data_IF_821358925450
#
_entry.id   IF_821358925450
#
_cell.length_a   1.000
_cell.length_b   1.000
_cell.length_c   1.000
_cell.angle_alpha   90.00
_cell.angle_beta   90.00
_cell.angle_gamma   90.00
#
_symmetry.space_group_name_H-M   'P 1'
#
loop_
_entity.id
_entity.type
_entity.pdbx_description
1 polymer ?
#
# COMPACT_ATOMS: atom_id res chain seq x y z
N UNK A 1 33.78 14.17 -18.60
CA UNK A 1 34.93 14.46 -18.19
C UNK A 1 35.97 13.47 -18.34
N UNK A 2 36.93 13.99 -19.04
CA UNK A 2 37.78 12.87 -19.47
C UNK A 2 39.11 13.71 -19.21
N UNK A 3 40.52 12.80 -18.67
CA UNK A 3 41.72 13.59 -18.09
C UNK A 3 42.40 13.42 -19.41
N UNK A 4 42.14 12.43 -20.68
CA UNK A 4 42.80 12.83 -22.33
C UNK A 4 41.60 13.58 -23.06
N UNK A 5 42.56 14.14 -23.72
CA UNK A 5 42.22 14.95 -26.07
C UNK A 5 41.17 13.90 -26.35
N UNK A 6 39.68 13.86 -26.71
CA UNK A 6 39.03 13.15 -27.39
C UNK A 6 39.27 13.95 -28.75
N UNK A 7 39.08 13.14 -30.07
CA UNK A 7 39.43 13.49 -31.05
C UNK A 7 38.69 12.46 -31.87
N UNK A 8 37.57 12.83 -32.14
CA UNK A 8 36.69 11.76 -33.42
C UNK A 8 36.28 10.21 -32.54
N UNK A 9 36.14 10.64 -31.31
CA UNK A 9 35.63 9.17 -30.66
C UNK A 9 34.55 8.76 -30.83
N UNK A 10 34.21 7.70 -30.95
CA UNK A 10 32.69 7.25 -30.84
C UNK A 10 32.13 6.64 -29.75
N UNK A 11 31.45 7.25 -29.47
CA UNK A 11 30.83 6.83 -27.70
C UNK A 11 29.42 6.41 -27.65
N UNK A 12 28.96 5.09 -26.99
CA UNK A 12 28.30 4.35 -26.98
C UNK A 12 27.72 4.52 -25.61
N UNK A 13 26.46 4.48 -25.30
CA UNK A 13 26.17 4.76 -23.58
C UNK A 13 25.28 3.70 -23.50
N UNK A 14 25.46 2.71 -22.61
CA UNK A 14 25.03 1.50 -21.96
C UNK A 14 24.07 1.26 -21.10
N UNK A 15 22.98 1.04 -21.37
CA UNK A 15 21.94 1.10 -20.15
C UNK A 15 21.80 -0.52 -20.02
N UNK A 16 22.40 -0.72 -18.91
CA UNK A 16 21.96 -2.07 -18.40
C UNK A 16 23.62 -2.92 -17.37
N UNK A 17 23.03 -3.95 -17.23
CA UNK A 17 24.23 -4.63 -16.54
C UNK A 17 25.00 -5.64 -17.10
N UNK A 18 26.07 -5.46 -18.05
CA UNK A 18 26.72 -6.30 -18.50
C UNK A 18 27.25 -7.72 -17.81
N UNK A 19 27.24 -8.55 -18.07
CA UNK A 19 27.90 -9.86 -16.86
C UNK A 19 29.81 -9.23 -17.52
N UNK A 20 30.24 -9.24 -16.28
CA UNK A 20 31.77 -9.10 -16.99
C UNK A 20 32.60 -10.41 -16.22
N UNK A 21 33.58 -10.79 -16.94
CA UNK A 21 34.18 -11.44 -16.49
C UNK A 21 35.91 -11.00 -16.20
N UNK A 22 36.22 -11.65 -15.30
CA UNK A 22 37.34 -11.35 -14.50
C UNK A 22 38.28 -11.62 -14.88
N UNK A 23 39.41 -11.36 -15.34
CA UNK A 23 40.71 -12.04 -15.68
C UNK A 23 41.79 -11.64 -15.20
N UNK A 24 42.82 -12.53 -14.53
CA UNK A 24 43.86 -12.12 -13.80
C UNK A 24 44.98 -11.90 -15.30
N UNK A 25 44.97 -10.99 -15.90
CA UNK A 25 45.75 -11.06 -16.76
C UNK A 25 47.55 -11.38 -16.56
N UNK A 26 48.34 -11.45 -15.61
CA UNK A 26 48.97 -11.75 -15.40
C UNK A 26 49.35 -13.08 -14.79
N UNK A 27 48.55 -14.10 -14.69
CA UNK A 27 48.71 -15.39 -14.33
C UNK A 27 49.00 -16.43 -15.20
N UNK A 28 49.40 -17.23 -15.52
CA UNK A 28 49.29 -18.14 -16.58
C UNK A 28 47.91 -19.09 -16.43
N UNK A 29 47.50 -18.92 -17.71
CA UNK A 29 45.93 -19.68 -18.04
C UNK A 29 45.64 -21.12 -18.04
N UNK A 30 46.05 -21.83 -16.92
CA UNK A 30 45.67 -22.80 -16.69
C UNK A 30 43.68 -23.01 -15.84
N UNK A 31 42.82 -23.57 -16.38
CA UNK A 31 41.58 -23.70 -16.00
C UNK A 31 40.59 -22.55 -15.86
N UNK A 32 39.77 -22.88 -15.71
CA UNK A 32 38.24 -22.79 -15.68
C UNK A 32 37.84 -21.09 -15.22
N UNK A 33 37.07 -20.12 -16.45
CA UNK A 33 36.71 -18.88 -16.45
C UNK A 33 35.90 -18.76 -14.91
N UNK A 34 35.92 -18.01 -14.16
CA UNK A 34 34.79 -17.83 -12.79
C UNK A 34 34.22 -17.02 -13.91
N UNK A 35 32.86 -17.12 -13.73
CA UNK A 35 31.68 -16.19 -13.63
C UNK A 35 31.59 -15.34 -12.90
N UNK A 36 31.67 -14.21 -12.95
CA UNK A 36 31.18 -12.78 -11.88
C UNK A 36 29.84 -13.10 -11.74
N UNK A 37 29.78 -13.45 -11.17
CA UNK A 37 27.65 -13.64 -10.68
C UNK A 37 27.40 -12.35 -10.28
N UNK A 38 26.37 -11.95 -11.45
CA UNK A 38 25.34 -10.50 -10.33
C UNK A 38 25.70 -10.91 -9.31
N UNK A 39 25.99 -9.79 -8.46
CA UNK A 39 26.23 -10.01 -6.88
C UNK A 39 24.30 -9.92 -6.60
N UNK A 40 23.37 -10.69 -6.25
CA UNK A 40 22.37 -11.37 -6.23
C UNK A 40 21.25 -10.39 -5.62
N UNK A 41 22.04 -9.51 -4.42
CA UNK A 41 21.67 -8.57 -3.67
C UNK A 41 21.81 -6.79 -4.53
N UNK A 42 22.27 -6.91 -5.81
CA UNK A 42 22.18 -5.45 -6.37
C UNK A 42 20.83 -5.75 -7.58
N UNK A 43 19.94 -5.08 -7.06
CA UNK A 43 18.86 -5.04 -7.54
C UNK A 43 19.36 -4.48 -9.74
N UNK A 44 18.82 -4.86 -10.44
CA UNK A 44 19.29 -4.63 -11.60
C UNK A 44 18.49 -2.91 -12.00
N UNK A 45 17.51 -2.10 -10.96
CA UNK A 45 17.68 -1.27 -11.32
C UNK A 45 18.04 0.10 -10.01
N UNK A 46 18.58 1.00 -10.88
CA UNK A 46 19.76 1.47 -9.52
C UNK A 46 18.84 1.80 -8.23
N UNK A 47 19.18 0.83 -7.24
CA UNK A 47 18.17 1.64 -6.01
C UNK A 47 18.54 3.21 -5.45
N UNK A 48 17.58 3.90 -6.01
CA UNK A 48 17.04 5.07 -5.83
C UNK A 48 16.04 4.62 -4.48
N UNK A 49 15.67 3.33 -4.47
CA UNK A 49 14.55 3.30 -3.54
C UNK A 49 14.28 2.94 -2.11
N UNK A 50 15.40 2.53 -1.78
CA UNK A 50 15.66 2.50 -0.04
C UNK A 50 16.41 3.55 0.76
N UNK A 51 16.84 4.82 -0.07
CA UNK A 51 17.75 5.32 0.57
C UNK A 51 17.33 6.94 -0.29
N UNK A 52 16.81 7.76 1.05
CA UNK A 52 16.49 8.79 0.44
C UNK A 52 17.73 9.87 0.16
N UNK A 53 17.42 11.06 -1.24
CA UNK A 53 18.52 11.79 -1.56
C UNK A 53 19.86 11.88 -0.48
N UNK A 54 19.07 12.31 0.97
CA UNK A 54 20.01 12.51 2.11
C UNK A 54 20.65 11.76 2.54
N UNK A 55 20.11 10.40 2.68
CA UNK A 55 21.06 9.14 3.06
C UNK A 55 22.34 8.91 2.15
N UNK A 56 21.80 9.09 0.97
CA UNK A 56 22.84 9.26 -0.44
C UNK A 56 24.05 10.24 -0.23
N UNK A 57 23.63 11.08 0.07
CA UNK A 57 24.60 12.38 -0.01
C UNK A 57 24.72 12.90 0.92
N UNK A 58 24.64 12.44 2.57
CA UNK A 58 24.60 13.09 3.35
C UNK A 58 24.69 12.91 4.59
N UNK A 59 25.08 11.56 4.79
CA UNK A 59 25.67 11.10 6.35
C UNK A 59 26.86 10.98 6.30
N UNK A 60 28.18 11.85 6.57
CA UNK A 60 29.47 12.01 6.95
C UNK A 60 28.91 11.58 8.36
N UNK A 61 30.01 10.49 8.82
CA UNK A 61 30.60 9.38 10.01
C UNK A 61 30.06 10.29 11.62
N UNK A 62 29.89 12.11 11.41
CA UNK A 62 29.94 12.79 11.79
C UNK A 62 28.48 13.63 12.15
N UNK A 63 28.02 12.75 11.42
CA UNK A 63 26.05 13.53 11.54
C UNK A 63 25.77 14.49 10.67
N UNK A 64 27.15 14.89 10.26
CA UNK A 64 26.78 16.90 9.10
C UNK A 64 25.79 16.33 8.18
N UNK A 65 25.30 17.08 7.81
CA UNK A 65 24.01 16.12 6.50
C UNK A 65 24.75 17.51 5.63
N UNK A 66 25.92 17.20 4.47
CA UNK A 66 25.72 17.88 3.48
C UNK A 66 24.79 17.41 2.19
N UNK A 67 23.45 18.40 2.53
CA UNK A 67 22.59 18.23 1.02
C UNK A 67 22.86 18.78 -0.28
N UNK A 68 23.66 17.95 -0.99
CA UNK A 68 23.81 18.02 -2.75
C UNK A 68 22.73 17.83 -2.89
N UNK A 69 21.47 17.92 -1.95
CA UNK A 69 19.95 16.91 -2.96
C UNK A 69 19.33 17.46 -4.12
N UNK A 70 19.06 16.83 -5.49
CA UNK A 70 18.02 17.12 -5.98
C UNK A 70 16.97 16.34 -4.86
N UNK A 71 16.12 17.56 -4.28
CA UNK A 71 15.00 17.27 -3.20
C UNK A 71 13.45 17.26 -4.12
N UNK A 72 13.05 16.24 -4.52
CA UNK A 72 11.95 15.85 -4.24
C UNK A 72 11.44 15.32 -3.06
N UNK A 73 11.68 16.14 -2.07
CA UNK A 73 10.90 15.57 -0.79
C UNK A 73 9.70 16.27 -0.94
N UNK A 74 8.75 15.52 -0.13
CA UNK A 74 8.10 15.82 0.96
C UNK A 74 8.80 15.44 2.61
N UNK A 75 9.60 16.12 2.88
CA UNK A 75 10.51 16.09 4.21
C UNK A 75 9.97 17.28 4.86
N UNK A 76 9.15 17.21 5.97
CA UNK A 76 9.26 18.32 6.87
C UNK A 76 10.24 19.36 7.33
N UNK A 77 10.63 20.41 6.97
CA UNK A 77 11.44 21.61 7.20
C UNK A 77 11.50 21.51 8.78
N UNK A 78 12.29 20.83 9.25
CA UNK A 78 12.08 20.87 10.96
C UNK A 78 14.17 21.76 10.76
N UNK A 79 14.05 22.80 11.01
CA UNK A 79 15.19 23.15 11.17
C UNK A 79 16.07 24.50 9.47
N UNK A 80 16.04 25.56 10.18
CA UNK A 80 16.81 26.90 9.73
C UNK A 80 18.16 26.62 9.06
N UNK A 81 18.36 25.97 8.36
CA UNK A 81 20.10 26.05 7.71
C UNK A 81 19.87 26.74 6.15
N UNK A 82 20.58 27.53 5.84
CA UNK A 82 20.14 28.50 4.24
C UNK A 82 21.25 27.67 3.69
N UNK A 83 20.18 27.17 2.97
CA UNK A 83 20.68 26.56 1.31
C UNK A 83 21.24 27.73 0.61
N UNK A 84 22.69 27.27 0.57
CA UNK A 84 23.16 28.25 -0.50
C UNK A 84 23.01 27.04 -1.88
N UNK A 85 22.35 27.97 -2.72
CA UNK A 85 21.60 27.31 -3.86
C UNK A 85 22.73 27.11 -5.07
N UNK A 86 23.39 26.08 -4.94
CA UNK A 86 24.26 26.04 -6.70
C UNK A 86 23.73 25.99 -7.62
N UNK A 87 23.54 27.36 -7.98
CA UNK A 87 23.04 27.93 -9.42
C UNK A 87 24.50 26.81 -10.46
N UNK A 88 23.94 26.42 -11.15
CA UNK A 88 24.31 26.01 -12.76
C UNK A 88 25.37 27.00 -13.23
N UNK A 89 25.81 27.26 -12.69
CA UNK A 89 26.90 28.18 -13.28
C UNK A 89 28.38 27.83 -11.97
N UNK A 90 29.27 27.18 -12.14
CA UNK A 90 30.37 27.06 -11.92
C UNK A 90 31.34 28.02 -13.17
N UNK A 91 31.04 29.20 -12.90
CA UNK A 91 32.66 30.17 -13.45
C UNK A 91 33.64 29.71 -12.67
N UNK A 92 34.45 29.21 -13.23
CA UNK A 92 35.42 28.78 -12.85
C UNK A 92 36.21 30.04 -12.55
N UNK A 93 36.93 30.86 -11.33
CA UNK A 93 37.36 31.79 -11.50
C UNK A 93 39.28 31.44 -11.39
N UNK A 94 39.90 32.05 -11.98
CA UNK A 94 41.18 31.53 -11.60
C UNK A 94 42.14 32.15 -10.54
N UNK A 95 42.93 31.91 -10.52
CA UNK A 95 43.35 32.48 -8.85
C UNK A 95 43.85 33.61 -8.63
N UNK A 96 43.80 34.31 -10.13
CA UNK A 96 44.19 35.78 -10.30
C UNK A 96 42.71 36.59 -10.50
N UNK A 97 41.39 36.02 -10.51
CA UNK A 97 40.43 36.31 -10.06
C UNK A 97 39.53 37.17 -11.48
N UNK A 98 40.42 36.25 -12.72
CA UNK A 98 39.73 37.01 -13.82
C UNK A 98 38.87 35.87 -14.15
N UNK A 99 37.17 36.00 -14.89
CA UNK A 99 36.43 34.67 -15.36
C UNK A 99 37.36 34.20 -16.21
N UNK A 100 37.08 32.91 -16.47
CA UNK A 100 37.72 31.53 -17.58
C UNK A 100 37.05 31.91 -18.25
N UNK A 101 37.11 32.49 -19.57
CA UNK A 101 35.95 31.99 -20.51
C UNK A 101 35.73 30.67 -20.91
N UNK A 102 34.47 30.48 -20.67
CA UNK A 102 34.32 28.90 -20.79
C UNK A 102 33.15 29.56 -22.60
N UNK A 103 34.30 28.63 -23.31
CA UNK A 103 33.75 28.72 -24.60
C UNK A 103 32.53 28.02 -24.34
N UNK A 104 31.09 28.90 -24.53
CA UNK A 104 29.89 28.24 -24.19
C UNK A 104 29.90 27.14 -25.54
N UNK A 105 29.66 26.14 -25.74
CA UNK A 105 29.36 25.35 -26.85
C UNK A 105 28.30 25.86 -27.06
N UNK A 106 27.79 26.57 -28.37
CA UNK A 106 26.88 26.80 -28.60
C UNK A 106 25.43 25.65 -28.72
N UNK A 107 24.48 25.59 -28.46
CA UNK A 107 23.61 24.64 -27.90
C UNK A 107 23.16 24.07 -29.55
N UNK A 108 23.08 25.19 -30.45
CA UNK A 108 22.72 24.70 -31.52
C UNK A 108 23.16 23.93 -32.37
N UNK A 109 24.44 23.72 -32.20
CA UNK A 109 25.21 22.69 -33.37
C UNK A 109 25.20 21.25 -32.48
N UNK A 110 25.13 20.92 -31.51
CA UNK A 110 24.55 19.97 -30.71
C UNK A 110 23.01 19.25 -31.18
N UNK A 111 22.04 19.79 -31.54
CA UNK A 111 21.29 19.24 -31.42
C UNK A 111 20.81 18.78 -33.04
N UNK A 112 22.08 18.60 -34.12
CA UNK A 112 22.17 17.99 -35.36
C UNK A 112 22.60 16.79 -35.12
N UNK A 113 23.73 16.78 -34.17
CA UNK A 113 24.31 14.81 -33.88
C UNK A 113 23.50 14.55 -33.14
N UNK A 114 22.30 14.27 -32.53
CA UNK A 114 21.49 13.72 -31.15
C UNK A 114 20.88 12.81 -31.93
N UNK A 115 20.84 11.78 -33.34
CA UNK A 115 20.29 10.65 -33.27
C UNK A 115 21.12 9.69 -33.19
N UNK A 116 20.76 8.79 -31.94
CA UNK A 116 21.36 8.03 -31.60
C UNK A 116 20.55 6.51 -31.74
N UNK A 117 20.88 5.82 -32.63
CA UNK A 117 20.07 4.53 -32.61
C UNK A 117 20.74 3.73 -31.65
N UNK A 118 19.02 3.40 -31.02
CA UNK A 118 18.96 2.54 -29.64
C UNK A 118 19.30 0.59 -30.44
N UNK A 119 19.99 0.27 -29.59
CA UNK A 119 19.77 -1.23 -29.83
C UNK A 119 19.07 -1.97 -28.78
N UNK A 120 18.20 -2.68 -28.92
CA UNK A 120 17.82 -3.67 -27.86
C UNK A 120 18.66 -5.14 -27.54
N UNK A 121 19.20 -4.99 -26.82
CA UNK A 121 19.53 -6.47 -26.43
C UNK A 121 19.37 -7.14 -25.14
N UNK A 122 18.27 -7.90 -25.03
CA UNK A 122 18.18 -8.40 -24.20
C UNK A 122 17.83 -7.53 -22.64
N UNK A 123 18.27 -7.57 -21.64
CA UNK A 123 18.04 -6.34 -20.07
C UNK A 123 19.51 -5.04 -20.43
N UNK A 124 19.68 -5.00 -21.66
CA UNK A 124 20.90 -3.90 -22.13
C UNK A 124 20.08 -2.97 -23.75
N UNK A 125 20.09 -2.05 -23.31
CA UNK A 125 20.16 -0.61 -24.50
C UNK A 125 21.91 -0.22 -24.42
N UNK A 126 21.55 0.03 -25.58
CA UNK A 126 22.69 0.89 -26.27
C UNK A 126 22.31 1.95 -27.19
N UNK A 127 23.05 3.26 -26.75
CA UNK A 127 22.61 4.24 -27.41
C UNK A 127 24.18 4.76 -28.52
N UNK A 128 24.30 4.88 -29.54
CA UNK A 128 25.32 4.93 -30.40
C UNK A 128 25.00 6.62 -30.82
N UNK A 129 26.24 7.40 -30.20
CA UNK A 129 26.15 8.45 -30.76
C UNK A 129 26.43 8.63 -32.01
N UNK A 130 25.76 9.18 -32.66
CA UNK A 130 26.26 9.65 -34.53
C UNK A 130 27.34 10.69 -34.46
N UNK A 131 27.93 10.43 -34.80
CA UNK A 131 29.56 11.60 -35.21
C UNK A 131 30.00 11.21 -33.93
N UNK A 132 31.52 11.40 -34.16
CA UNK A 132 32.69 11.43 -33.72
C UNK A 132 32.43 12.44 -32.45
N UNK A 133 32.96 12.23 -30.70
CA UNK A 133 33.33 13.47 -29.95
C UNK A 133 34.65 13.85 -29.55
N UNK A 134 34.75 15.43 -30.12
CA UNK A 134 35.70 15.99 -29.56
C UNK A 134 35.55 16.85 -27.84
N UNK A 135 36.39 16.16 -27.07
CA UNK A 135 37.07 16.92 -26.15
C UNK A 135 38.13 16.93 -25.95
N UNK A 136 38.82 18.60 -25.03
CA UNK A 136 39.58 18.59 -24.54
C UNK A 136 39.74 18.18 -23.53
N UNK A 137 41.52 17.49 -22.58
CA UNK A 137 41.89 17.32 -22.04
C UNK A 137 41.55 17.66 -20.69
N UNK A 138 40.32 17.54 -19.70
CA UNK A 138 39.65 18.15 -18.46
C UNK A 138 38.58 18.95 -18.93
N UNK A 139 38.09 18.41 -19.89
CA UNK A 139 36.89 19.03 -20.57
C UNK A 139 35.57 17.92 -20.43
N UNK A 140 34.31 19.20 -20.17
CA UNK A 140 33.45 17.91 -20.05
C UNK A 140 32.57 18.36 -21.02
N UNK A 141 31.22 17.49 -21.52
CA UNK A 141 30.53 17.57 -22.70
C UNK A 141 29.08 17.22 -22.22
N UNK A 142 28.10 17.60 -22.42
CA UNK A 142 26.61 17.26 -22.37
C UNK A 142 25.86 17.19 -23.64
N UNK A 143 25.82 15.64 -23.88
CA UNK A 143 25.19 15.19 -25.57
C UNK A 143 23.88 14.97 -25.47
N UNK A 144 23.18 15.50 -26.32
CA UNK A 144 21.79 14.77 -26.32
C UNK A 144 21.74 13.33 -26.87
N UNK A 145 21.61 12.75 -26.62
CA UNK A 145 21.70 11.36 -27.15
C UNK A 145 20.20 10.89 -27.92
N UNK A 146 19.34 11.48 -27.49
CA UNK A 146 17.93 10.80 -27.81
C UNK A 146 16.94 12.20 -28.23
N UNK A 147 16.16 12.81 -29.05
CA UNK A 147 15.01 13.58 -28.78
C UNK A 147 13.87 12.67 -30.36
N UNK A 148 12.82 12.88 -29.36
CA UNK A 148 11.70 11.90 -29.92
C UNK A 148 10.43 12.86 -29.49
N UNK A 149 9.59 12.50 -30.47
CA UNK A 149 8.51 13.46 -29.99
C UNK A 149 7.44 11.67 -29.19
N UNK A 150 7.00 12.13 -28.00
CA UNK A 150 6.36 10.96 -27.77
C UNK A 150 4.85 11.71 -26.84
N UNK A 151 3.65 10.74 -26.62
CA UNK A 151 2.08 11.00 -26.54
C UNK A 151 2.37 11.28 -24.80
N UNK A 152 2.01 12.70 -24.99
CA UNK A 152 1.69 13.20 -23.72
C UNK A 152 0.25 13.94 -23.16
N UNK A 153 -0.57 13.45 -22.26
CA UNK A 153 -1.34 14.07 -22.25
C UNK A 153 -1.52 14.75 -20.24
N UNK A 154 -1.86 15.69 -20.51
CA UNK A 154 -2.21 16.52 -19.26
C UNK A 154 -3.03 16.19 -18.25
N UNK A 155 -2.94 15.99 -17.02
CA UNK A 155 -3.71 16.02 -16.21
C UNK A 155 -3.66 16.74 -14.30
N UNK A 156 -4.75 16.42 -13.89
CA UNK A 156 -4.00 16.87 -12.40
C UNK A 156 -4.81 15.76 -11.87
N UNK A 157 -3.55 14.81 -10.93
CA UNK A 157 -3.86 14.14 -10.13
C UNK A 157 -3.98 14.47 -8.48
N UNK A 158 -5.15 13.45 -8.16
CA UNK A 158 -5.34 13.80 -6.25
C UNK A 158 -5.59 12.60 -6.01
N UNK A 159 -4.75 12.47 -4.60
CA UNK A 159 -4.71 11.24 -3.60
C UNK A 159 -5.74 10.83 -2.56
N UNK A 160 -6.64 11.06 -3.07
CA UNK A 160 -7.96 11.30 -2.90
C UNK A 160 -8.71 11.88 -2.33
N UNK A 161 -8.93 13.08 -0.92
CA UNK A 161 -10.30 13.83 -0.75
C UNK A 161 -9.44 15.21 -0.84
N UNK A 162 -7.83 15.63 -1.07
CA UNK A 162 -7.19 16.34 -1.03
C UNK A 162 -7.55 17.52 -1.55
N UNK A 163 -7.69 18.87 -1.04
CA UNK A 163 -8.31 20.31 -1.92
C UNK A 163 -7.15 20.24 -2.98
N UNK A 164 -6.07 20.17 -3.02
CA UNK A 164 -5.54 20.64 -4.21
C UNK A 164 -4.63 19.54 -5.03
N UNK A 165 -4.75 19.05 -6.10
CA UNK A 165 -4.35 18.64 -7.05
C UNK A 165 -2.29 18.32 -7.04
N UNK A 166 -1.87 17.12 -8.02
CA UNK A 166 -1.00 17.70 -8.49
C UNK A 166 -0.97 17.87 -9.99
N UNK A 167 -0.37 18.91 -10.70
CA UNK A 167 -0.04 18.76 -12.37
C UNK A 167 0.57 17.34 -13.03
N UNK A 168 0.29 16.68 -13.42
CA UNK A 168 0.82 15.97 -13.88
C UNK A 168 0.75 15.65 -15.34
N UNK A 169 1.15 14.42 -16.49
CA UNK A 169 1.16 13.84 -17.14
C UNK A 169 1.10 12.74 -17.47
N UNK A 170 0.31 12.22 -18.32
CA UNK A 170 0.16 10.97 -18.89
C UNK A 170 1.04 10.50 -20.07
N UNK A 171 2.31 10.15 -19.69
CA UNK A 171 3.13 9.92 -21.26
C UNK A 171 2.85 8.22 -21.55
N UNK A 172 3.07 8.26 -22.78
CA UNK A 172 2.96 6.65 -23.45
C UNK A 172 4.46 6.97 -24.35
N UNK A 173 5.26 6.05 -24.08
CA UNK A 173 6.22 5.56 -24.66
C UNK A 173 5.79 4.98 -26.46
N UNK A 174 5.84 5.97 -27.53
CA UNK A 174 4.69 5.56 -28.60
C UNK A 174 5.97 5.54 -29.85
N UNK A 175 7.33 5.76 -28.89
CA UNK A 175 9.14 5.22 -29.87
C UNK A 175 8.98 3.92 -29.95
N UNK A 176 9.84 2.99 -31.23
CA UNK A 176 10.65 1.96 -31.20
C UNK A 176 11.87 2.07 -30.32
N UNK A 177 11.96 2.54 -29.08
CA UNK A 177 13.20 2.76 -28.28
C UNK A 177 12.42 2.55 -27.15
N UNK A 178 13.23 1.70 -26.13
CA UNK A 178 13.02 1.43 -24.59
C UNK A 178 13.53 3.35 -24.14
N UNK A 179 12.60 4.19 -23.35
CA UNK A 179 12.94 5.04 -22.49
C UNK A 179 13.66 5.07 -21.35
N UNK A 180 14.78 5.32 -20.88
CA UNK A 180 15.86 5.05 -20.28
C UNK A 180 15.34 6.16 -18.82
N UNK A 181 15.29 5.25 -17.64
CA UNK A 181 15.02 5.70 -16.31
C UNK A 181 15.84 7.28 -15.93
N UNK A 182 15.47 7.64 -15.43
CA UNK A 182 16.32 9.50 -14.81
C UNK A 182 15.12 10.40 -14.79
N UNK A 183 15.64 11.53 -13.62
CA UNK A 183 15.10 13.07 -13.72
C UNK A 183 14.91 13.73 -14.71
N UNK A 184 13.09 14.16 -15.02
CA UNK A 184 13.10 14.66 -16.26
C UNK A 184 12.26 16.31 -15.86
N UNK A 185 13.52 17.41 -16.25
CA UNK A 185 12.90 18.44 -16.24
C UNK A 185 11.22 19.00 -17.54
N UNK A 186 10.33 19.33 -16.39
CA UNK A 186 8.78 19.36 -17.54
C UNK A 186 9.26 21.28 -18.19
N UNK A 187 8.90 21.34 -19.69
CA UNK A 187 8.37 22.76 -19.61
C UNK A 187 7.02 22.86 -20.18
N UNK A 188 6.27 23.40 -19.85
CA UNK A 188 5.17 23.91 -20.37
C UNK A 188 5.12 25.31 -21.34
N UNK A 189 4.07 26.08 -21.88
CA UNK A 189 4.20 27.42 -23.08
C UNK A 189 4.70 28.13 -22.03
N UNK A 190 4.29 28.27 -20.98
CA UNK A 190 4.87 29.25 -19.48
C UNK A 190 5.92 29.11 -18.97
N UNK A 191 6.84 28.02 -19.22
CA UNK A 191 8.30 28.11 -18.53
C UNK A 191 8.18 26.73 -18.40
N UNK A 192 9.40 26.75 -17.00
CA UNK A 192 9.97 25.44 -16.22
C UNK A 192 8.43 25.01 -15.51
N UNK A 193 8.18 23.87 -15.19
CA UNK A 193 6.82 23.27 -14.63
C UNK A 193 6.73 22.89 -13.50
N UNK A 194 8.22 21.98 -13.46
CA UNK A 194 8.34 21.32 -11.96
C UNK A 194 9.61 19.95 -13.14
N UNK A 195 9.92 19.26 -11.65
CA UNK A 195 10.94 18.39 -11.89
C UNK A 195 10.15 16.80 -11.78
N UNK A 196 10.06 15.68 -12.36
CA UNK A 196 10.10 14.40 -11.81
C UNK A 196 10.92 13.18 -12.61
N UNK A 197 10.86 11.77 -11.39
CA UNK A 197 11.31 10.70 -12.30
C UNK A 197 10.25 9.95 -13.39
N UNK A 198 11.48 10.00 -14.42
CA UNK A 198 10.93 8.83 -15.27
C UNK A 198 11.02 7.58 -15.19
N UNK A 199 10.69 6.51 -15.10
CA UNK A 199 10.71 5.15 -15.11
C UNK A 199 10.90 4.82 -16.84
N UNK A 200 11.67 3.62 -16.25
CA UNK A 200 12.19 3.08 -17.66
C UNK A 200 10.93 2.68 -18.20
N UNK A 201 10.96 3.12 -19.79
CA UNK A 201 9.31 2.81 -20.61
C UNK A 201 10.12 2.50 -21.73
N UNK A 202 9.13 1.07 -22.22
CA UNK A 202 9.23 0.47 -22.81
C UNK A 202 8.38 0.90 -23.95
N UNK A 203 8.49 0.49 -25.32
CA UNK A 203 7.51 0.71 -26.52
C UNK A 203 6.19 0.32 -26.13
N UNK A 204 5.46 1.20 -26.14
CA UNK A 204 3.75 0.88 -26.01
C UNK A 204 3.37 0.99 -24.07
N UNK A 205 4.25 1.37 -23.55
CA UNK A 205 4.42 1.39 -22.09
C UNK A 205 4.30 2.42 -21.63
N UNK A 206 3.40 2.93 -20.18
CA UNK A 206 2.68 4.30 -19.90
C UNK A 206 3.44 4.58 -18.67
N UNK A 207 3.60 5.95 -18.30
CA UNK A 207 3.26 6.31 -16.82
C UNK A 207 2.99 7.47 -16.45
N UNK A 208 2.54 7.70 -15.06
CA UNK A 208 2.52 9.49 -15.10
C UNK A 208 3.38 9.97 -14.04
N UNK A 209 3.62 10.75 -14.71
CA UNK A 209 4.39 11.98 -14.60
C UNK A 209 3.94 13.01 -13.73
N UNK A 210 3.97 12.80 -12.03
CA UNK A 210 3.86 14.05 -11.70
C UNK A 210 4.94 15.04 -11.09
N UNK A 211 4.69 16.40 -11.55
CA UNK A 211 5.69 17.61 -11.27
C UNK A 211 5.56 18.98 -11.01
N UNK A 212 4.34 18.55 -10.01
CA UNK A 212 3.81 20.29 -9.49
C UNK A 212 2.49 20.17 -8.71
N UNK A 213 2.50 21.25 -8.12
CA UNK A 213 0.87 20.95 -7.91
C UNK A 213 0.02 21.97 -8.36
N UNK A 214 -1.05 21.57 -8.97
CA UNK A 214 -2.11 22.13 -9.94
C UNK A 214 -2.65 23.33 -8.78
N UNK A 215 -2.61 25.03 -8.93
CA UNK A 215 -3.40 26.03 -8.56
C UNK A 215 -4.67 25.82 -9.24
N UNK A 216 -4.89 25.58 -10.24
CA UNK A 216 -6.18 26.15 -11.13
C UNK A 216 -7.23 24.85 -11.04
N UNK A 217 -6.70 24.05 -10.36
CA UNK A 217 -7.92 22.59 -10.17
C UNK A 217 -8.36 22.41 -8.62
N UNK A 218 -9.32 22.83 -8.20
CA UNK A 218 -9.76 22.50 -6.68
C UNK A 218 -10.87 21.04 -6.79
N UNK A 219 -10.70 20.33 -5.62
CA UNK A 219 -11.53 19.04 -5.91
C UNK A 219 -12.42 19.11 -4.00
N UNK A 220 -13.03 19.29 -3.87
CA UNK A 220 -13.67 18.41 -2.74
C UNK A 220 -14.43 17.29 -2.72
N UNK A 221 -14.30 16.43 -1.99
CA UNK A 221 -15.15 14.97 -1.93
C UNK A 221 -15.80 15.28 -0.72
N UNK A 222 -17.38 15.04 -0.99
CA UNK A 222 -18.40 14.87 0.52
C UNK A 222 -18.43 12.91 -0.01
N UNK A 223 -18.07 12.05 0.93
CA UNK A 223 -18.32 10.73 1.29
C UNK A 223 -19.73 10.42 2.18
N UNK A 224 -21.02 9.46 1.84
CA UNK A 224 -21.85 8.82 2.56
C UNK A 224 -20.94 7.72 3.12
N UNK A 225 -22.14 7.42 4.46
CA UNK A 225 -20.87 6.32 5.07
C UNK A 225 -21.94 5.19 4.22
N UNK A 226 -21.11 4.06 4.19
CA UNK A 226 -20.88 3.05 3.23
C UNK A 226 -22.27 2.06 3.45
N UNK A 227 -22.89 1.88 2.88
CA UNK A 227 -23.94 0.59 2.90
C UNK A 227 -23.35 -0.90 2.61
N UNK A 228 -23.88 -1.72 3.49
CA UNK A 228 -23.35 -2.99 3.52
C UNK A 228 -24.58 -4.03 2.49
N UNK A 229 -24.73 -4.75 1.42
CA UNK A 229 -25.48 -5.19 1.47
C UNK A 229 -25.33 -6.84 1.04
N UNK A 230 -25.61 -7.34 1.76
CA UNK A 230 -25.44 -9.06 1.88
C UNK A 230 -26.19 -9.39 0.42
N UNK A 231 -25.14 -10.40 -0.37
CA UNK A 231 -26.19 -10.82 -1.61
C UNK A 231 -26.00 -12.45 -1.54
N UNK A 232 -25.10 -12.95 -0.55
CA UNK A 232 -25.09 -14.95 -0.68
C UNK A 232 -24.33 -14.88 0.61
N UNK A 233 -24.89 -15.88 1.67
CA UNK A 233 -24.52 -16.67 2.49
C UNK A 233 -24.42 -18.30 2.75
N UNK A 234 -23.14 -18.39 2.79
CA UNK A 234 -22.68 -19.76 2.95
C UNK A 234 -22.00 -20.65 3.97
N UNK A 235 -22.83 -21.90 4.38
CA UNK A 235 -21.81 -22.30 5.62
C UNK A 235 -21.12 -23.63 5.33
N UNK A 236 -19.97 -23.60 5.52
CA UNK A 236 -18.99 -24.54 5.29
C UNK A 236 -17.82 -24.30 6.74
N UNK A 237 -17.67 -25.84 6.77
CA UNK A 237 -16.36 -25.96 7.48
C UNK A 237 -16.83 -25.31 9.24
N UNK A 238 -18.05 -24.96 9.64
CA UNK A 238 -18.76 -24.12 10.48
C UNK A 238 -18.35 -23.02 10.76
N UNK A 239 -17.62 -22.51 9.75
CA UNK A 239 -18.17 -20.91 9.58
C UNK A 239 -18.91 -20.63 8.12
N UNK A 240 -19.98 -19.19 9.09
CA UNK A 240 -21.11 -18.60 8.06
C UNK A 240 -20.09 -17.45 7.05
N UNK A 241 -20.03 -17.56 6.22
CA UNK A 241 -19.26 -16.76 5.31
C UNK A 241 -20.57 -16.23 4.03
N UNK A 242 -20.33 -14.77 4.89
CA UNK A 242 -21.74 -13.59 4.00
C UNK A 242 -20.49 -12.85 2.90
N UNK A 243 -21.03 -13.47 1.86
CA UNK A 243 -20.62 -12.55 0.52
C UNK A 243 -21.26 -11.22 0.35
N UNK A 244 -20.20 -9.81 0.62
CA UNK A 244 -21.87 -8.90 0.21
C UNK A 244 -21.28 -7.78 -0.46
N UNK A 245 -22.15 -7.05 -0.99
CA UNK A 245 -21.02 -5.61 -1.80
C UNK A 245 -21.15 -4.82 -0.88
N UNK A 246 -20.00 -3.77 -0.67
CA UNK A 246 -20.41 -2.49 0.01
C UNK A 246 -20.28 -1.28 -0.93
N UNK A 247 -21.13 -0.73 -0.70
CA UNK A 247 -21.46 0.38 -1.49
C UNK A 247 -20.87 2.05 -0.81
N UNK A 248 -19.92 2.45 -1.56
CA UNK A 248 -19.49 3.83 -0.96
C UNK A 248 -20.42 4.77 -2.44
N UNK A 249 -20.70 6.14 -1.54
CA UNK A 249 -21.02 6.90 -2.47
C UNK A 249 -20.45 8.07 -2.10
N UNK A 250 -19.83 8.92 -2.86
CA UNK A 250 -19.12 9.80 -2.81
C UNK A 250 -19.57 11.06 -4.33
N UNK A 251 -19.77 12.52 -3.80
CA UNK A 251 -19.69 13.46 -4.66
C UNK A 251 -18.38 13.82 -4.79
N UNK A 252 -17.88 13.80 -6.10
CA UNK A 252 -16.68 14.94 -6.40
C UNK A 252 -17.35 16.03 -6.09
N UNK A 253 -17.69 17.46 -6.40
CA UNK A 253 -17.36 18.74 -6.50
C UNK A 253 -16.02 19.31 -7.04
N UNK A 254 -15.50 19.76 -8.67
CA UNK A 254 -14.05 19.75 -9.07
C UNK A 254 -14.56 21.32 -9.79
N UNK A 255 -13.57 22.28 -9.42
CA UNK A 255 -13.42 23.74 -9.61
C UNK A 255 -12.47 23.95 -10.88
N UNK A 256 -12.43 24.23 -12.14
CA UNK A 256 -11.04 24.08 -12.91
C UNK A 256 -11.41 26.04 -12.65
N UNK A 257 -10.48 26.36 -12.91
CA UNK A 257 -10.27 27.81 -13.44
C UNK A 257 -9.24 28.41 -14.21
N UNK A 258 -8.63 27.16 -14.77
CA UNK A 258 -8.07 27.33 -16.31
C UNK A 258 -8.81 27.66 -17.19
N UNK A 259 -7.89 28.23 -18.60
CA UNK A 259 -8.36 27.83 -19.87
C UNK A 259 -8.57 27.14 -20.75
N UNK A 260 -7.94 25.93 -19.98
CA UNK A 260 -8.35 24.60 -20.89
C UNK A 260 -9.04 23.79 -20.06
N UNK A 261 -9.94 22.77 -20.61
CA UNK A 261 -10.11 20.92 -20.04
C UNK A 261 -9.28 20.27 -19.58
N UNK A 262 -9.57 20.29 -18.29
CA UNK A 262 -8.61 19.32 -17.61
C UNK A 262 -9.34 17.87 -17.20
N UNK A 263 -8.16 16.93 -17.68
CA UNK A 263 -8.75 15.41 -16.89
C UNK A 263 -8.42 15.66 -15.29
N UNK A 264 -9.20 15.26 -14.32
CA UNK A 264 -9.11 14.94 -13.35
C UNK A 264 -8.91 13.69 -12.99
N UNK A 265 -7.66 13.02 -12.68
CA UNK A 265 -7.36 11.74 -11.80
C UNK A 265 -7.72 11.57 -10.91
N UNK A 266 -8.57 10.24 -9.90
CA UNK A 266 -8.48 10.82 -8.24
C UNK A 266 -8.36 8.92 -8.28
N UNK A 267 -7.07 8.73 -7.56
CA UNK A 267 -6.62 7.89 -7.19
C UNK A 267 -7.59 7.00 -5.66
N UNK A 268 -7.47 5.79 -6.36
CA UNK A 268 -9.48 5.23 -5.40
C UNK A 268 -8.83 3.87 -4.99
N UNK A 269 -8.63 3.68 -3.19
CA UNK A 269 -8.31 2.96 -2.61
C UNK A 269 -9.29 1.57 -2.45
N UNK A 270 -9.48 0.95 -3.57
CA UNK A 270 -10.48 -0.17 -3.65
C UNK A 270 -9.48 -1.05 -3.67
N UNK A 271 -10.50 -2.45 -3.47
CA UNK A 271 -9.83 -3.64 -4.02
C UNK A 271 -10.13 -4.11 -5.63
N UNK A 272 -9.39 -5.04 -6.03
CA UNK A 272 -8.79 -5.06 -7.18
C UNK A 272 -10.39 -5.51 -7.92
N UNK A 273 -11.73 -6.26 -7.33
CA UNK A 273 -12.63 -6.77 -7.46
C UNK A 273 -13.86 -5.78 -7.63
N UNK A 274 -13.52 -4.36 -7.40
CA UNK A 274 -14.35 -3.29 -7.74
C UNK A 274 -14.56 -3.04 -9.16
N UNK A 275 -16.16 -2.02 -8.90
CA UNK A 275 -16.65 -1.78 -9.89
C UNK A 275 -17.09 0.12 -9.58
N UNK A 276 -16.63 0.75 -10.17
CA UNK A 276 -16.74 2.25 -10.06
C UNK A 276 -17.78 2.70 -11.38
N UNK A 277 -18.63 3.70 -10.75
CA UNK A 277 -19.75 4.43 -11.84
C UNK A 277 -19.78 5.80 -12.05
N UNK A 278 -19.84 6.59 -12.38
CA UNK A 278 -20.34 8.38 -12.51
C UNK A 278 -19.33 8.69 -12.67
N UNK A 279 -17.44 8.05 -12.82
CA UNK A 279 -17.07 8.50 -13.56
C UNK A 279 -16.60 8.81 -15.16
N UNK A 280 -16.28 9.78 -16.04
CA UNK A 280 -16.03 9.43 -17.35
C UNK A 280 -14.86 8.28 -18.12
N UNK A 281 -14.51 7.68 -17.11
CA UNK A 281 -13.75 6.89 -17.27
C UNK A 281 -12.65 5.77 -16.16
N UNK A 282 -12.68 5.02 -16.23
CA UNK A 282 -11.29 4.51 -15.32
C UNK A 282 -9.90 4.57 -15.91
N UNK A 283 -9.32 4.59 -15.18
CA UNK A 283 -7.68 4.35 -15.93
C UNK A 283 -6.74 3.52 -14.39
N UNK A 284 -5.74 3.01 -15.18
CA UNK A 284 -5.13 2.22 -13.47
C UNK A 284 -3.66 2.84 -13.96
N UNK A 285 -2.92 3.13 -12.43
CA UNK A 285 -1.53 3.42 -12.50
C UNK A 285 -1.01 2.25 -11.96
N UNK A 286 -0.02 1.60 -13.43
CA UNK A 286 0.66 0.24 -12.94
C UNK A 286 1.76 0.22 -11.93
N UNK A 287 2.23 1.45 -11.56
CA UNK A 287 3.64 1.71 -10.57
C UNK A 287 2.97 1.91 -9.26
N UNK A 288 1.42 2.13 -9.12
CA UNK A 288 0.93 1.96 -7.63
C UNK A 288 -0.07 1.07 -7.81
N UNK A 289 -0.27 0.20 -8.29
CA UNK A 289 -1.42 -0.61 -8.86
C UNK A 289 -2.54 -0.40 -8.27
N UNK A 290 -2.78 1.14 -8.58
CA UNK A 290 -4.40 1.93 -7.74
C UNK A 290 -5.33 1.93 -9.22
N UNK A 291 -6.51 1.83 -9.01
CA UNK A 291 -7.20 2.14 -9.97
C UNK A 291 -7.67 3.83 -9.95
N UNK A 292 -7.79 4.60 -10.96
CA UNK A 292 -8.22 6.37 -11.14
C UNK A 292 -9.25 6.21 -11.69
N UNK A 293 -9.74 6.99 -10.94
CA UNK A 293 -11.87 7.81 -11.43
C UNK A 293 -11.06 8.71 -12.44
N UNK A 294 -11.94 9.08 -13.92
CA UNK A 294 -11.33 9.75 -14.20
C UNK A 294 -12.44 11.19 -14.84
N UNK A 295 -12.62 12.00 -14.15
CA UNK A 295 -13.53 13.19 -14.59
C UNK A 295 -12.75 14.46 -15.39
N UNK A 296 -14.12 14.46 -16.57
CA UNK A 296 -13.59 15.74 -17.41
C UNK A 296 -13.80 16.98 -16.83
N UNK A 297 -13.51 18.02 -16.52
CA UNK A 297 -13.63 19.53 -16.33
C UNK A 297 -13.69 20.11 -17.15
N UNK A 298 -14.59 21.19 -18.40
CA UNK A 298 -14.21 21.87 -18.87
C UNK A 298 -13.40 23.35 -18.75
N UNK A 299 -13.09 24.06 -19.48
CA UNK A 299 -12.20 25.34 -19.39
C UNK A 299 -13.30 26.15 -18.16
N UNK A 300 -12.67 27.11 -16.88
CA UNK A 300 -13.69 27.64 -16.42
C UNK A 300 -14.87 27.51 -15.52
N UNK A 301 -14.60 26.01 -15.47
CA UNK A 301 -16.32 25.27 -14.95
C UNK A 301 -15.76 24.35 -13.83
N UNK A 302 -17.41 24.31 -13.34
CA UNK A 302 -17.61 23.75 -12.29
C UNK A 302 -18.23 22.41 -12.49
N UNK A 303 -17.85 21.09 -11.22
CA UNK A 303 -18.40 20.17 -12.06
C UNK A 303 -19.14 19.24 -10.39
N UNK A 304 -19.91 19.14 -10.85
CA UNK A 304 -20.52 18.27 -9.26
C UNK A 304 -20.72 17.15 -10.00
N UNK A 305 -19.90 15.66 -9.24
CA UNK A 305 -20.76 14.18 -10.34
C UNK A 305 -20.64 13.26 -8.84
N UNK A 306 -22.13 12.52 -8.82
CA UNK A 306 -22.45 11.28 -8.06
C UNK A 306 -21.47 10.02 -8.49
N UNK A 307 -21.09 9.72 -7.30
CA UNK A 307 -19.57 8.49 -7.82
C UNK A 307 -20.50 7.50 -6.90
N UNK A 308 -20.66 6.18 -7.45
CA UNK A 308 -20.83 5.10 -7.05
C UNK A 308 -19.82 3.63 -7.01
N UNK A 309 -18.78 3.78 -6.02
CA UNK A 309 -17.66 2.66 -5.64
C UNK A 309 -18.76 1.01 -5.05
N UNK A 310 -18.93 0.19 -5.37
CA UNK A 310 -19.33 -0.88 -5.17
C UNK A 310 -18.10 -2.40 -5.29
N UNK A 311 -17.66 -2.62 -3.90
CA UNK A 311 -17.16 -3.68 -3.67
C UNK A 311 -17.26 -5.12 -3.38
N UNK A 312 -17.03 -5.74 -4.19
CA UNK A 312 -17.63 -7.84 -3.47
C UNK A 312 -16.65 -7.91 -2.38
N UNK A 313 -17.17 -8.10 -1.25
CA UNK A 313 -16.44 -8.71 -0.15
C UNK A 313 -16.89 -9.76 0.29
N UNK A 314 -16.14 -10.31 1.18
CA UNK A 314 -16.74 -11.74 2.05
C UNK A 314 -16.19 -11.53 3.67
N UNK A 315 -17.20 -11.78 4.50
CA UNK A 315 -16.65 -12.15 5.69
C UNK A 315 -17.03 -13.56 6.22
N UNK A 316 -16.43 -14.14 7.16
CA UNK A 316 -16.50 -15.18 7.42
C UNK A 316 -16.52 -14.91 9.42
N UNK A 317 -17.87 -15.63 9.59
CA UNK A 317 -18.29 -15.88 11.04
C UNK A 317 -18.30 -17.36 11.29
N UNK A 318 -17.25 -17.32 12.68
CA UNK A 318 -17.46 -18.97 13.71
C UNK A 318 -18.65 -18.63 13.65
N UNK A 319 -19.25 -20.39 13.65
CA UNK A 319 -20.73 -20.73 14.34
C UNK A 319 -20.72 -20.14 16.05
N UNK A 320 -19.81 -20.29 16.84
CA UNK A 320 -19.46 -20.50 18.27
C UNK A 320 -19.39 -18.71 18.35
N UNK A 321 -19.26 -17.48 17.91
CA UNK A 321 -19.64 -16.51 18.00
C UNK A 321 -20.79 -15.64 17.35
N UNK A 322 -21.58 -16.50 16.49
CA UNK A 322 -22.68 -15.68 16.43
C UNK A 322 -23.67 -15.56 17.71
N UNK A 323 -24.95 -14.57 17.24
CA UNK A 323 -25.64 -14.82 18.24
C UNK A 323 -27.34 -15.10 17.45
N UNK A 324 -27.91 -15.53 18.16
CA UNK A 324 -29.53 -15.53 17.72
C UNK A 324 -29.67 -14.22 17.07
N UNK A 325 -29.43 -13.60 17.45
CA UNK A 325 -30.19 -11.62 16.93
C UNK A 325 -29.66 -11.40 15.35
N UNK A 326 -28.90 -11.89 15.72
CA UNK A 326 -27.23 -12.05 14.39
C UNK A 326 -27.91 -13.11 13.44
N UNK A 327 -28.25 -14.17 13.49
CA UNK A 327 -29.10 -14.57 12.55
C UNK A 327 -30.10 -13.97 12.20
N UNK A 328 -30.72 -13.69 13.07
CA UNK A 328 -32.33 -13.32 12.43
C UNK A 328 -32.11 -11.89 11.58
N UNK A 329 -31.31 -10.75 11.75
CA UNK A 329 -30.86 -9.73 11.43
C UNK A 329 -29.92 -10.20 9.92
N UNK A 330 -29.61 -11.35 9.79
CA UNK A 330 -29.17 -11.57 8.59
C UNK A 330 -30.54 -12.64 7.89
N UNK A 331 -31.36 -13.17 8.63
CA UNK A 331 -32.73 -13.73 7.94
C UNK A 331 -33.68 -12.45 7.00
N UNK A 332 -33.47 -11.59 7.69
CA UNK A 332 -34.16 -10.35 7.20
C UNK A 332 -33.70 -9.66 6.12
N UNK A 333 -32.99 -10.31 5.31
CA UNK A 333 -32.18 -9.56 4.22
C UNK A 333 -33.16 -10.36 3.23
N UNK A 334 -33.44 -9.25 2.39
CA UNK A 334 -34.34 -9.40 1.07
C UNK A 334 -33.81 -10.33 0.04
N UNK A 335 -32.39 -9.42 -0.07
CA UNK A 335 -31.72 -10.39 -1.18
C UNK A 335 -31.41 -11.86 -1.09
N UNK A 336 -31.69 -12.65 0.28
CA UNK A 336 -31.52 -14.24 0.61
C UNK A 336 -32.83 -14.62 -0.24
N UNK A 337 -32.48 -16.00 -1.09
CA UNK A 337 -33.76 -16.91 -1.48
C UNK A 337 -34.75 -17.49 -0.21
N UNK A 338 -35.87 -17.54 -0.34
CA UNK A 338 -36.94 -17.54 0.80
C UNK A 338 -36.61 -18.58 1.63
N UNK A 339 -35.68 -20.03 1.04
CA UNK A 339 -35.30 -21.04 2.07
C UNK A 339 -33.79 -20.69 2.47
N UNK A 340 -33.31 -19.76 2.79
CA UNK A 340 -31.75 -19.36 3.01
C UNK A 340 -32.38 -18.75 4.00
N UNK A 341 -33.50 -17.71 4.14
CA UNK A 341 -33.83 -17.49 5.39
C UNK A 341 -35.03 -18.02 6.34
N UNK A 342 -35.43 -18.86 5.35
CA UNK A 342 -36.33 -19.98 6.77
C UNK A 342 -34.85 -20.60 7.23
N UNK A 343 -33.95 -21.08 6.90
CA UNK A 343 -32.67 -22.05 7.41
C UNK A 343 -32.22 -21.00 8.43
N UNK A 344 -31.98 -19.85 8.25
CA UNK A 344 -31.26 -18.87 8.97
C UNK A 344 -32.46 -18.52 10.28
N UNK A 345 -33.72 -18.55 9.95
CA UNK A 345 -34.79 -18.66 11.45
C UNK A 345 -34.76 -19.58 11.72
N UNK A 346 -34.70 -20.44 11.47
CA UNK A 346 -34.56 -21.87 12.32
C UNK A 346 -33.63 -22.02 13.07
N UNK A 347 -32.02 -21.77 12.38
CA UNK A 347 -30.95 -21.60 13.10
C UNK A 347 -30.74 -20.91 14.22
N UNK A 348 -31.43 -19.49 14.22
CA UNK A 348 -31.73 -18.57 15.04
C UNK A 348 -32.49 -18.75 16.42
N UNK A 349 -33.41 -19.56 16.09
CA UNK A 349 -34.26 -19.99 17.12
C UNK A 349 -33.59 -21.35 18.08
N UNK A 350 -32.52 -22.43 17.30
CA UNK A 350 -31.64 -23.46 17.80
C UNK A 350 -30.79 -22.39 18.98
N UNK A 351 -30.43 -21.37 18.26
CA UNK A 351 -29.55 -20.19 19.24
C UNK A 351 -29.98 -19.82 20.22
N UNK A 352 -30.99 -19.57 20.31
CA UNK A 352 -31.50 -19.44 21.81
C UNK A 352 -31.86 -20.04 22.40
N UNK A 353 -31.93 -21.23 22.16
CA UNK A 353 -31.28 -22.41 23.17
C UNK A 353 -30.01 -22.59 23.57
N UNK A 354 -29.11 -22.55 22.93
CA UNK A 354 -27.63 -22.70 23.58
C UNK A 354 -27.25 -21.49 24.05
N UNK A 355 -27.74 -19.88 24.06
CA UNK A 355 -27.64 -18.34 24.98
C UNK A 355 -28.79 -18.86 26.33
N UNK A 356 -29.77 -20.01 25.93
CA UNK A 356 -30.39 -19.86 27.49
C UNK A 356 -29.22 -20.84 28.09
N UNK A 357 -28.65 -22.17 27.97
CA UNK A 357 -28.05 -23.26 28.16
C UNK A 357 -27.00 -22.22 29.26
N UNK A 358 -25.86 -21.36 28.36
CA UNK A 358 -24.96 -20.74 28.49
C UNK A 358 -24.83 -20.06 29.80
N UNK A 359 -26.25 -19.18 29.80
CA UNK A 359 -26.96 -18.46 31.01
C UNK A 359 -27.20 -19.22 32.40
N UNK A 360 -27.62 -20.79 32.09
CA UNK A 360 -27.89 -21.41 33.09
C UNK A 360 -26.21 -22.02 33.43
N UNK A 361 -25.52 -21.94 32.45
CA UNK A 361 -23.78 -23.08 32.95
C UNK A 361 -23.04 -21.80 33.79
N UNK A 362 -23.33 -21.11 33.40
CA UNK A 362 -22.98 -18.84 34.04
C UNK A 362 -23.47 -19.22 35.35
N UNK A 363 -24.85 -19.14 35.23
CA UNK A 363 -25.09 -19.19 36.80
C UNK A 363 -24.69 -20.23 38.10
N UNK A 364 -24.78 -21.26 37.31
CA UNK A 364 -23.98 -22.86 37.91
C UNK A 364 -22.60 -22.22 38.22
N UNK A 365 -21.89 -22.10 37.51
CA UNK A 365 -20.44 -21.93 37.41
C UNK A 365 -19.96 -20.78 38.97
N UNK A 366 -20.93 -19.63 38.56
CA UNK A 366 -21.13 -18.41 39.84
C UNK A 366 -21.46 -19.44 41.25
N UNK A 367 -22.66 -20.07 41.28
CA UNK A 367 -22.46 -20.98 42.48
C UNK A 367 -21.86 -21.63 42.77
N UNK A 368 -20.46 -22.38 42.14
CA UNK A 368 -19.41 -23.06 42.18
C UNK A 368 -18.43 -22.05 43.11
N UNK A 369 -17.96 -21.15 42.79
CA UNK A 369 -17.64 -20.21 42.98
C UNK A 369 -17.47 -19.93 44.19
N UNK A 370 -18.82 -19.36 44.58
CA UNK A 370 -19.26 -19.14 46.07
C UNK A 370 -18.94 -20.48 46.93
N UNK A 371 -19.37 -21.54 46.55
CA UNK A 371 -19.34 -22.43 47.57
C UNK A 371 -17.61 -23.10 47.53
N UNK A 372 -16.92 -22.95 46.68
CA UNK A 372 -15.79 -23.04 47.01
C UNK A 372 -15.31 -21.98 48.26
N UNK A 373 -15.49 -21.23 47.80
CA UNK A 373 -15.14 -19.36 48.97
C UNK A 373 -15.66 -19.66 49.92
N UNK A 374 -16.63 -20.35 50.62
CA UNK A 374 -17.60 -20.43 51.75
C UNK A 374 -16.52 -21.96 52.19
N UNK A 375 -16.79 -22.40 51.67
CA UNK A 375 -15.72 -24.06 51.96
C UNK A 375 -14.37 -23.61 52.20
N UNK A 376 -13.39 -22.84 51.52
CA UNK A 376 -12.04 -22.31 51.96
C UNK A 376 -12.21 -21.95 53.35
N UNK A 377 -13.70 -20.59 53.61
CA UNK A 377 -13.28 -20.28 54.73
C UNK A 377 -13.64 -20.73 55.39
N UNK A 378 -14.74 -21.74 55.54
CA UNK A 378 -15.07 -22.88 56.66
C UNK A 378 -14.22 -23.63 57.45
N UNK A 379 -12.81 -23.80 56.45
CA UNK A 379 -11.61 -24.79 56.59
C UNK A 379 -10.48 -24.18 57.13
N UNK A 380 -10.36 -22.71 56.69
CA UNK A 380 -9.86 -21.68 57.42
C UNK A 380 -10.10 -21.27 59.28
N UNK A 381 -11.32 -21.58 59.35
CA UNK A 381 -11.69 -21.32 60.82
C UNK A 381 -12.12 -22.40 61.32
N UNK A 382 -11.89 -23.63 60.69
CA UNK A 382 -11.74 -25.08 61.55
C UNK A 382 -10.21 -25.04 61.91
N UNK A 383 -9.47 -24.90 60.91
CA UNK A 383 -7.78 -24.66 61.18
C UNK A 383 -7.18 -23.56 63.08
N UNK A 384 -8.15 -22.33 62.54
CA UNK A 384 -8.39 -21.34 63.63
C UNK A 384 -8.86 -21.70 65.11
N UNK A 385 -9.62 -22.74 65.03
CA UNK A 385 -9.98 -23.14 66.70
C UNK A 385 -8.67 -24.20 66.74
N UNK A 386 -8.12 -25.03 65.89
CA UNK A 386 -7.46 -25.83 66.39
C UNK A 386 -8.35 -26.83 67.24
N UNK A 387 -7.29 -27.86 67.64
CA UNK A 387 -7.70 -28.87 68.12
C UNK A 387 -8.17 -28.95 70.21
N UNK A 388 -8.60 -27.84 70.35
CA UNK A 388 -8.94 -27.14 71.62
C UNK A 388 -10.44 -28.00 71.29
N UNK A 389 -11.24 -28.40 70.66
CA UNK A 389 -12.48 -29.24 71.07
C UNK A 389 -12.28 -30.62 71.08
N UNK A 390 -12.01 -31.35 72.42
CA UNK A 390 -12.44 -32.27 73.05
C UNK A 390 -13.47 -33.55 72.36
N UNK A 391 -13.89 -32.98 71.27
CA UNK A 391 -15.50 -33.75 70.99
C UNK A 391 -14.88 -34.53 69.57
N UNK A 392 -15.55 -35.46 69.75
CA UNK A 392 -15.65 -36.25 68.26
C UNK A 392 -15.47 -35.63 67.12
N UNK A 393 -14.71 -35.75 66.38
CA UNK A 393 -14.76 -35.17 64.76
C UNK A 393 -16.03 -35.30 63.91
N UNK A 394 -17.12 -35.78 64.28
CA UNK A 394 -18.02 -36.42 63.52
C UNK A 394 -19.53 -35.14 64.24
N UNK A 395 -19.06 -34.65 65.37
CA UNK A 395 -19.83 -33.30 66.26
C UNK A 395 -19.65 -32.54 65.98
N UNK A 396 -18.36 -32.49 65.46
CA UNK A 396 -18.06 -30.74 65.10
C UNK A 396 -18.95 -29.79 64.08
N UNK A 397 -20.44 -28.92 64.36
CA UNK A 397 -21.05 -28.59 63.76
C UNK A 397 -20.03 -27.77 61.83
N UNK A 398 -18.90 -27.29 62.32
CA UNK A 398 -18.28 -26.65 61.05
C UNK A 398 -18.06 -28.03 60.28
N UNK A 399 -17.77 -29.22 60.42
CA UNK A 399 -17.12 -30.47 60.03
C UNK A 399 -19.03 -30.79 59.31
N UNK A 400 -19.70 -30.76 59.84
CA UNK A 400 -20.99 -31.15 59.38
C UNK A 400 -21.56 -30.05 58.06
N UNK A 401 -21.03 -28.91 58.42
CA UNK A 401 -21.65 -27.89 57.14
C UNK A 401 -20.41 -28.09 55.95
N UNK A 402 -19.10 -28.47 56.14
CA UNK A 402 -18.17 -28.96 55.58
C UNK A 402 -18.55 -30.17 54.34
N UNK A 403 -19.01 -30.76 54.99
CA UNK A 403 -19.53 -32.02 54.28
C UNK A 403 -20.70 -31.71 53.11
N UNK A 404 -21.47 -31.04 54.24
CA UNK A 404 -22.48 -30.68 53.19
C UNK A 404 -22.55 -29.81 52.27
N UNK A 405 -21.91 -28.82 52.05
CA UNK A 405 -20.98 -28.03 51.14
C UNK A 405 -20.18 -28.43 49.62
N UNK A 406 -19.12 -29.84 50.54
CA UNK A 406 -18.84 -30.75 49.06
C UNK A 406 -19.87 -31.77 48.77
N UNK A 407 -21.28 -31.99 49.34
CA UNK A 407 -22.12 -32.60 48.19
C UNK A 407 -22.53 -31.35 47.45
N UNK A 408 -22.86 -30.74 47.87
CA UNK A 408 -23.55 -29.10 46.95
C UNK A 408 -22.49 -28.93 46.05
N UNK A 409 -21.22 -28.87 46.19
CA UNK A 409 -20.35 -28.33 44.86
C UNK A 409 -20.55 -29.59 44.24
N UNK A 410 -20.25 -31.06 44.69
CA UNK A 410 -19.77 -31.98 43.89
C UNK A 410 -21.47 -31.78 42.61
N UNK A 411 -22.52 -31.54 43.32
CA UNK A 411 -23.94 -31.87 42.61
C UNK A 411 -23.83 -30.66 41.51
N UNK A 412 -23.35 -29.20 41.99
CA UNK A 412 -23.22 -28.21 40.82
C UNK A 412 -22.34 -28.42 40.14
N UNK A 413 -21.52 -28.90 40.12
CA UNK A 413 -20.25 -29.50 39.23
C UNK A 413 -20.93 -30.39 38.16
N UNK A 414 -21.29 -31.07 38.63
CA UNK A 414 -21.92 -32.13 37.82
C UNK A 414 -23.22 -31.28 37.21
N UNK A 415 -23.81 -30.76 37.42
CA UNK A 415 -24.92 -30.06 36.91
C UNK A 415 -24.37 -28.70 35.45
N UNK A 416 -22.95 -28.41 35.81
CA UNK A 416 -22.03 -28.04 34.78
C UNK A 416 -21.83 -28.35 34.07
N UNK A 417 -20.92 -29.73 34.08
CA UNK A 417 -20.89 -30.58 32.76
C UNK A 417 -21.89 -31.39 32.07
N UNK A 418 -23.13 -31.14 32.86
CA UNK A 418 -24.36 -31.36 31.95
C UNK A 418 -24.76 -30.21 31.14
N UNK A 419 -25.23 -29.43 31.52
CA UNK A 419 -25.01 -27.78 30.68
C UNK A 419 -24.10 -27.56 29.89
N UNK A 420 -22.96 -28.20 29.68
CA UNK A 420 -22.17 -27.93 28.88
C UNK A 420 -22.01 -29.20 27.49
N UNK A 421 -22.68 -30.47 28.22
CA UNK A 421 -23.01 -31.14 26.67
C UNK A 421 -23.92 -30.63 26.69
N UNK A 422 -25.18 -30.99 26.55
CA UNK A 422 -26.45 -29.89 25.77
C UNK A 422 -25.74 -29.04 25.47
N UNK A 423 -25.32 -27.95 26.05
CA UNK A 423 -24.90 -27.06 25.34
C UNK A 423 -24.08 -27.13 23.45
N UNK A 424 -23.28 -27.70 24.00
CA UNK A 424 -22.51 -28.54 22.31
C UNK A 424 -23.55 -29.51 21.63
N UNK A 425 -24.40 -30.19 22.39
CA UNK A 425 -24.90 -30.30 21.79
C UNK A 425 -26.69 -30.13 20.92
N UNK A 426 -26.38 -28.71 21.19
CA UNK A 426 -27.56 -27.56 20.31
C UNK A 426 -26.72 -26.91 19.49
N UNK A 427 -25.60 -26.79 19.63
CA UNK A 427 -24.45 -25.99 18.84
C UNK A 427 -24.14 -26.93 17.86
N UNK A 428 -24.37 -28.52 17.96
CA UNK A 428 -24.26 -29.25 16.86
C UNK A 428 -25.39 -29.16 16.04
N UNK A 429 -25.99 -29.43 16.73
CA UNK A 429 -28.10 -29.01 15.86
C UNK A 429 -28.19 -27.75 14.94
N UNK A 430 -27.76 -26.45 15.42
CA UNK A 430 -27.24 -25.53 15.39
C UNK A 430 -26.90 -25.75 13.50
N UNK A 431 -25.29 -26.01 13.68
CA UNK A 431 -24.26 -26.41 12.31
C UNK A 431 -25.20 -27.19 11.67
N UNK A 432 -25.84 -28.42 12.32
CA UNK A 432 -26.57 -29.04 10.97
C UNK A 432 -27.96 -28.66 9.84
N UNK A 433 -28.50 -27.65 10.88
CA UNK A 433 -29.37 -26.40 10.63
C UNK A 433 -28.77 -25.88 9.35
N UNK A 434 -28.04 -25.02 9.73
CA UNK A 434 -26.86 -24.15 9.31
C UNK A 434 -26.09 -24.83 7.43
N UNK A 435 -25.62 -25.96 7.44
CA UNK A 435 -25.48 -26.64 6.51
C UNK A 435 -26.51 -26.74 5.00
N UNK A 436 -27.16 -26.04 5.12
CA UNK A 436 -28.48 -26.30 4.25
C UNK A 436 -28.46 -25.09 3.76
N UNK A 437 -27.76 -24.11 4.34
CA UNK A 437 -27.08 -22.74 3.46
C UNK A 437 -25.67 -23.55 2.47
N UNK A 438 -26.17 -23.66 1.27
CA UNK A 438 -25.04 -23.71 0.09
C UNK A 438 -25.36 -22.78 -0.81
#
# INVERSE_FOLDING_TARGET
DTDEPWAGVSVELVNGRPGSFLFPLSAPRYARRELAHPNESLSTVPQLADRTPDQIWGDNADGSITSQGFGSGSGRLAGSHRTEGMGLSGVGTRPDGSPEESEALSIGNLAEVAQATGVESGAQFTYRLAGGLHLRAHGSALVPFTQRDVQAQRLTWFEGDEARGRSGARLANTTAQTLPAGPVAVYEASGFAGETGLPRLKPGERAFLLFGVDLDVELRATARRPEDATQRLVFEGGRLTEHFVRRHRRTYAVENRGGEERRVHVALDIVKNASARGFDAVDFDEASERPLGVLRVGPRSKLAREVTIDEALQRAHDVRSLSARALREKADVAALPAEGRATLGAAARLFEEVEKTDREAAAERASVDRIERDLARLREHLEALGDKSGSPAGANPLVVRILGLEDELSSARRRVEQLEAQREARLAAVKGELERLR
#
